data_IF_966279733425
#
_entry.id   IF_966279733425
#
_cell.length_a   1.000
_cell.length_b   1.000
_cell.length_c   1.000
_cell.angle_alpha   90.00
_cell.angle_beta   90.00
_cell.angle_gamma   90.00
#
_symmetry.space_group_name_H-M   'P 1'
#
loop_
_entity.id
_entity.type
_entity.pdbx_description
1 polymer ?
#
# COMPACT_ATOMS: atom_id res chain seq x y z
N UNK A 1 5.99 19.14 -3.61
CA UNK A 1 5.04 20.26 -4.15
C UNK A 1 4.06 20.90 -2.87
N UNK A 2 2.99 20.28 -3.29
CA UNK A 2 1.29 20.61 -2.29
C UNK A 2 1.48 20.68 -0.94
N UNK A 3 2.75 20.21 0.20
CA UNK A 3 2.92 20.17 1.27
C UNK A 3 3.48 21.58 1.64
N UNK A 4 4.57 21.91 0.33
CA UNK A 4 5.04 23.22 0.55
C UNK A 4 4.33 24.21 0.17
N UNK A 5 3.16 23.92 -0.48
CA UNK A 5 2.16 24.94 -0.36
C UNK A 5 1.53 25.13 0.78
N UNK A 6 1.20 24.21 1.21
CA UNK A 6 0.56 24.63 2.49
C UNK A 6 0.96 25.46 3.67
N UNK A 7 2.49 25.84 3.40
CA UNK A 7 2.88 26.55 4.39
C UNK A 7 2.48 28.25 4.36
N UNK A 8 2.27 28.41 2.86
CA UNK A 8 1.55 29.75 3.00
C UNK A 8 0.48 29.76 3.95
N UNK A 9 -0.13 28.89 4.28
CA UNK A 9 -1.74 29.23 5.29
C UNK A 9 -0.77 29.11 6.68
N UNK A 10 0.33 28.60 6.99
CA UNK A 10 1.03 29.00 8.02
C UNK A 10 1.99 30.39 8.47
N UNK A 11 2.06 30.77 7.49
CA UNK A 11 2.54 31.64 7.33
C UNK A 11 1.82 32.74 7.45
N UNK A 12 0.35 32.82 6.86
CA UNK A 12 -0.25 33.72 6.66
C UNK A 12 -1.73 32.78 7.59
N UNK A 13 -1.81 33.18 8.53
CA UNK A 13 -3.14 32.13 8.85
C UNK A 13 -4.26 33.01 8.75
N UNK A 14 -4.24 33.93 8.73
CA UNK A 14 -5.76 34.93 8.42
C UNK A 14 -6.06 34.48 6.91
N UNK A 15 -5.79 33.97 5.88
CA UNK A 15 -5.85 33.32 4.44
C UNK A 15 -6.95 32.44 4.42
N UNK A 16 -6.81 31.58 5.84
CA UNK A 16 -7.23 30.34 6.35
C UNK A 16 -9.01 31.00 6.42
N UNK A 17 -9.33 32.32 6.96
CA UNK A 17 -10.37 32.58 7.77
C UNK A 17 -11.52 33.32 6.72
N UNK A 18 -10.54 33.90 6.04
CA UNK A 18 -11.24 35.17 4.93
C UNK A 18 -11.61 34.76 3.61
N UNK A 19 -12.94 34.50 3.89
CA UNK A 19 -13.84 34.34 2.62
C UNK A 19 -13.17 34.31 1.01
N UNK A 20 -12.79 35.44 0.44
CA UNK A 20 -11.72 35.57 -0.31
C UNK A 20 -10.69 35.24 -0.98
N UNK A 21 -10.18 34.77 0.14
CA UNK A 21 -9.05 33.78 0.03
C UNK A 21 -8.85 32.37 1.11
N UNK A 22 -9.53 31.88 1.65
CA UNK A 22 -10.18 30.40 2.06
C UNK A 22 -9.70 29.53 0.92
N UNK A 23 -10.49 29.46 -0.37
CA UNK A 23 -9.95 28.04 -0.87
C UNK A 23 -9.20 28.06 -1.41
N UNK A 24 -8.10 29.05 -2.05
CA UNK A 24 -6.71 28.73 -2.31
C UNK A 24 -5.67 28.64 -1.38
N UNK A 25 -6.20 28.84 0.06
CA UNK A 25 -5.36 28.81 1.35
C UNK A 25 -5.42 27.17 1.37
N UNK A 26 -6.67 26.48 1.46
CA UNK A 26 -6.69 25.29 1.94
C UNK A 26 -6.81 24.21 0.50
N UNK A 27 -7.20 24.45 -0.62
CA UNK A 27 -6.74 23.43 -1.32
C UNK A 27 -5.32 22.77 -1.42
N UNK A 28 -4.31 23.50 -1.26
CA UNK A 28 -2.76 22.54 -1.49
C UNK A 28 -2.87 21.78 -0.06
N UNK A 29 -3.29 21.73 1.04
CA UNK A 29 -3.52 20.99 2.23
C UNK A 29 -4.10 19.49 1.81
N UNK A 30 -5.34 19.83 0.91
CA UNK A 30 -6.64 19.31 0.38
C UNK A 30 -5.75 18.11 -0.50
N UNK A 31 -4.99 19.15 -1.27
CA UNK A 31 -4.39 17.57 -2.83
C UNK A 31 -3.45 17.02 -1.77
N UNK A 32 -2.37 17.71 -0.88
CA UNK A 32 -1.68 17.30 -0.65
C UNK A 32 -1.82 15.60 0.20
N UNK A 33 -3.12 15.49 0.87
CA UNK A 33 -3.54 14.31 1.31
C UNK A 33 -4.20 13.69 0.45
N UNK A 34 -4.78 14.05 -0.47
CA UNK A 34 -5.33 13.44 -1.74
C UNK A 34 -4.84 12.50 -2.64
N UNK A 35 -3.03 13.59 -2.22
CA UNK A 35 -2.20 12.64 -3.61
C UNK A 35 -1.70 11.27 -2.71
N UNK A 36 -1.67 10.96 -1.53
CA UNK A 36 -1.70 10.21 -0.51
C UNK A 36 -2.00 8.46 -0.51
N UNK A 37 -3.50 9.09 -1.36
CA UNK A 37 -4.30 7.23 -1.94
C UNK A 37 -3.96 7.54 -3.02
N UNK A 38 -3.05 7.76 -4.21
CA UNK A 38 -2.57 7.82 -5.20
C UNK A 38 -0.92 6.55 -5.26
N UNK A 39 -0.58 6.98 -3.70
CA UNK A 39 1.18 6.07 -3.63
C UNK A 39 0.60 4.56 -3.86
N UNK A 40 -0.39 4.00 -3.49
CA UNK A 40 -0.90 2.43 -4.25
C UNK A 40 -1.58 1.83 -5.23
N UNK A 41 0.01 1.31 -5.95
CA UNK A 41 -0.53 0.89 -6.97
C UNK A 41 -1.07 -0.72 -7.35
N UNK A 42 -1.29 -1.34 -6.06
CA UNK A 42 -1.80 -2.57 -5.94
C UNK A 42 -3.54 -2.89 -6.14
N UNK A 43 -3.98 -1.62 -6.36
CA UNK A 43 -5.72 -1.59 -5.94
C UNK A 43 -6.82 -0.85 -6.86
N UNK A 44 -7.77 -1.17 -7.15
CA UNK A 44 -8.44 -0.83 -8.25
C UNK A 44 -8.80 0.58 -7.94
N UNK A 45 -10.22 1.72 -8.71
CA UNK A 45 -10.52 2.66 -8.59
C UNK A 45 -11.05 3.02 -7.44
N UNK A 46 -12.25 1.90 -6.60
CA UNK A 46 -12.87 1.85 -5.44
C UNK A 46 -12.13 2.35 -4.21
N UNK A 47 -10.99 1.55 -4.20
CA UNK A 47 -9.69 1.57 -3.10
C UNK A 47 -9.14 2.76 -3.47
N UNK A 48 -8.64 3.65 -4.30
CA UNK A 48 -8.52 4.76 -4.69
C UNK A 48 -9.62 5.89 -3.77
N UNK A 49 -10.70 5.72 -4.29
CA UNK A 49 -11.72 6.46 -3.78
C UNK A 49 -11.59 6.57 -2.38
N UNK A 50 -12.24 5.38 -2.05
CA UNK A 50 -12.54 5.08 -0.43
C UNK A 50 -11.16 5.72 0.61
N UNK A 51 -9.54 5.41 0.26
CA UNK A 51 -8.85 5.63 1.04
C UNK A 51 -8.62 7.41 0.64
N UNK A 52 -8.84 7.89 -0.36
CA UNK A 52 -8.98 9.52 -0.75
C UNK A 52 -9.72 9.91 0.16
N UNK A 53 -11.27 9.47 0.15
CA UNK A 53 -12.35 10.17 1.29
C UNK A 53 -11.92 10.06 2.68
N UNK A 54 -11.11 8.59 3.15
CA UNK A 54 -10.85 8.00 4.30
C UNK A 54 -9.43 9.11 5.10
N UNK A 55 -8.98 9.65 3.95
CA UNK A 55 -7.72 10.37 4.53
C UNK A 55 -8.40 12.30 4.31
N UNK A 56 -8.66 12.52 3.50
CA UNK A 56 -9.41 13.95 3.51
C UNK A 56 -10.40 13.90 4.98
N UNK A 57 -11.24 12.77 5.06
CA UNK A 57 -12.25 12.77 6.45
C UNK A 57 -11.46 12.87 7.69
N UNK A 58 -10.38 12.40 7.88
CA UNK A 58 -9.47 12.01 8.86
C UNK A 58 -8.75 13.15 8.76
N UNK A 59 -8.43 14.14 7.89
CA UNK A 59 -7.79 15.26 8.23
C UNK A 59 -8.36 16.14 8.41
N UNK A 60 -9.29 16.77 8.25
CA UNK A 60 -11.30 17.73 8.54
C UNK A 60 -10.81 17.06 10.21
N UNK A 61 -11.88 16.04 10.31
CA UNK A 61 -11.85 15.44 11.71
C UNK A 61 -11.04 15.41 13.01
N UNK A 62 -9.81 14.75 12.61
CA UNK A 62 -9.16 14.37 13.50
C UNK A 62 -7.93 15.89 13.84
N UNK A 63 -7.61 16.68 12.10
CA UNK A 63 -6.25 17.43 12.32
C UNK A 63 -7.10 18.52 13.04
N UNK A 64 -9.01 19.02 12.35
CA UNK A 64 -9.69 19.97 12.94
C UNK A 64 -9.49 19.85 14.74
N UNK A 65 -9.64 18.52 15.19
CA UNK A 65 -9.81 18.45 16.50
C UNK A 65 -8.80 18.58 17.62
N UNK A 66 -7.04 18.46 16.67
CA UNK A 66 -5.76 18.64 17.52
C UNK A 66 -5.78 20.09 17.60
N UNK A 67 -6.60 20.99 16.43
CA UNK A 67 -6.56 22.44 16.73
C UNK A 67 -7.13 23.04 17.52
N UNK A 68 -8.23 22.39 17.78
CA UNK A 68 -9.72 22.83 18.74
C UNK A 68 -8.85 22.21 19.87
N UNK A 69 -8.39 21.08 20.28
CA UNK A 69 -7.42 21.14 21.74
C UNK A 69 -6.70 22.11 22.04
N UNK A 70 -5.92 22.64 21.10
CA UNK A 70 -4.64 23.69 21.42
C UNK A 70 -5.49 24.42 21.84
N UNK A 71 -6.24 25.39 21.43
CA UNK A 71 -7.02 26.69 21.34
C UNK A 71 -7.75 26.28 22.77
N UNK A 72 -8.24 25.21 23.35
CA UNK A 72 -9.07 24.91 24.28
C UNK A 72 -7.68 24.94 25.59
N UNK A 73 -7.04 24.32 25.27
CA UNK A 73 -6.06 24.13 26.06
C UNK A 73 -5.11 26.02 26.56
N UNK A 74 -5.35 26.78 25.92
CA UNK A 74 -5.02 28.25 26.06
C UNK A 74 -5.67 28.68 27.14
N UNK A 75 -6.83 28.69 27.66
CA UNK A 75 -7.58 28.75 28.49
C UNK A 75 -9.20 29.44 28.30
N UNK A 76 -10.07 29.68 28.97
CA UNK A 76 -11.78 30.02 29.02
C UNK A 76 -11.41 31.16 27.85
N UNK A 77 -12.16 31.23 26.97
CA UNK A 77 -12.43 32.05 25.86
C UNK A 77 -14.38 32.28 25.98
N UNK A 78 -13.89 34.10 24.80
CA UNK A 78 -15.03 34.95 24.38
C UNK A 78 -15.69 33.75 23.44
N UNK A 79 -16.55 34.75 23.15
CA UNK A 79 -17.60 34.40 21.81
C UNK A 79 -16.74 33.53 20.46
N UNK A 80 -15.67 34.16 20.28
CA UNK A 80 -14.98 33.40 19.02
C UNK A 80 -14.68 32.18 19.65
N UNK A 81 -14.08 31.81 20.84
CA UNK A 81 -13.62 29.95 21.07
C UNK A 81 -15.30 29.31 20.95
N UNK A 82 -16.47 30.00 21.71
CA UNK A 82 -17.67 29.21 21.24
C UNK A 82 -18.00 29.25 19.84
N UNK A 83 -17.45 30.29 18.96
CA UNK A 83 -18.13 30.33 17.45
C UNK A 83 -17.16 28.84 16.86
N UNK A 84 -15.96 28.64 17.23
CA UNK A 84 -14.96 27.88 16.57
C UNK A 84 -15.51 26.45 16.79
N UNK A 85 -15.78 26.16 18.48
CA UNK A 85 -16.33 25.23 19.03
C UNK A 85 -17.56 24.73 17.99
N UNK A 86 -18.49 25.36 18.15
CA UNK A 86 -19.79 25.40 17.25
C UNK A 86 -19.30 24.89 15.90
N UNK A 87 -18.37 25.74 15.02
CA UNK A 87 -18.24 25.51 13.65
C UNK A 87 -17.37 24.19 13.48
N UNK A 88 -16.55 23.59 14.56
CA UNK A 88 -15.98 22.55 14.53
C UNK A 88 -17.00 21.51 14.70
N UNK A 89 -17.92 21.54 15.71
CA UNK A 89 -19.03 20.62 15.42
C UNK A 89 -19.94 20.16 14.09
N UNK A 90 -20.18 21.41 13.63
CA UNK A 90 -20.69 21.33 12.26
C UNK A 90 -19.82 20.46 10.92
N UNK A 91 -18.06 20.71 11.27
CA UNK A 91 -17.63 20.19 9.81
C UNK A 91 -17.02 18.63 10.51
N UNK A 92 -17.04 18.31 11.65
CA UNK A 92 -16.69 17.38 12.05
C UNK A 92 -17.61 15.88 12.49
N UNK A 93 -19.55 16.54 12.46
CA UNK A 93 -20.18 15.14 11.80
C UNK A 93 -20.11 14.55 11.01
N UNK A 94 -20.40 15.20 9.75
CA UNK A 94 -20.27 14.42 8.46
C UNK A 94 -18.92 13.83 8.07
N UNK A 95 -17.77 14.71 8.45
CA UNK A 95 -15.93 14.09 8.24
C UNK A 95 -15.89 12.35 9.22
N UNK A 96 -16.41 12.55 10.53
CA UNK A 96 -16.38 10.94 11.27
C UNK A 96 -17.61 10.04 11.03
N UNK A 97 -18.60 10.24 10.25
CA UNK A 97 -19.16 9.24 9.12
C UNK A 97 -18.52 9.00 8.41
N UNK A 98 -17.84 9.94 7.53
CA UNK A 98 -17.27 9.52 6.09
C UNK A 98 -16.18 8.63 6.70
N UNK A 99 -15.29 8.92 8.00
CA UNK A 99 -14.07 8.08 8.53
C UNK A 99 -14.61 6.35 8.91
N UNK A 100 -15.45 6.43 9.50
CA UNK A 100 -16.28 5.23 9.93
C UNK A 100 -16.42 4.41 8.93
N UNK A 101 -17.02 4.72 7.73
CA UNK A 101 -17.61 4.03 6.84
C UNK A 101 -16.51 3.94 5.39
N UNK A 102 -15.70 4.69 5.71
CA UNK A 102 -14.84 4.00 5.12
C UNK A 102 -13.86 3.37 5.20
N UNK A 103 -13.32 3.83 6.54
CA UNK A 103 -12.83 2.71 7.96
C UNK A 103 -13.45 0.96 7.14
N UNK A 104 -14.78 1.24 7.86
CA UNK A 104 -15.53 -0.20 7.48
C UNK A 104 -15.21 -1.06 6.23
N UNK A 105 -15.44 -0.48 5.07
CA UNK A 105 -15.03 -0.87 3.86
C UNK A 105 -13.46 -1.16 3.39
N UNK A 106 -12.43 -0.42 4.06
CA UNK A 106 -11.29 -0.89 3.91
C UNK A 106 -10.73 -2.13 4.60
N UNK A 107 -11.55 -2.15 5.98
CA UNK A 107 -11.49 -3.30 6.65
C UNK A 107 -12.13 -4.88 5.93
N UNK A 108 -13.18 -4.66 5.59
CA UNK A 108 -13.37 -5.49 4.96
C UNK A 108 -12.73 -6.01 3.27
N UNK A 109 -12.12 -5.40 2.69
CA UNK A 109 -11.63 -5.67 1.85
C UNK A 109 -10.10 -5.88 2.23
N UNK A 110 -9.40 -5.69 2.98
CA UNK A 110 -8.01 -5.38 3.08
C UNK A 110 -7.82 -7.39 3.95
N UNK A 111 -8.52 -7.62 4.86
CA UNK A 111 -9.11 -8.71 5.81
C UNK A 111 -9.45 -9.41 5.31
N UNK A 112 -10.65 -9.22 4.32
CA UNK A 112 -11.84 -10.32 4.10
C UNK A 112 -12.56 -11.35 5.15
N UNK A 113 -11.90 -10.80 6.62
CA UNK A 113 -12.56 -11.76 7.96
C UNK A 113 -11.01 -12.37 8.28
N UNK A 114 -9.97 -12.49 8.05
CA UNK A 114 -9.28 -12.87 8.42
C UNK A 114 -8.29 -12.52 9.66
N UNK A 115 -9.35 -12.17 10.69
CA UNK A 115 -9.52 -11.07 12.19
C UNK A 115 -8.01 -11.94 13.26
N UNK A 116 -7.49 -13.69 13.03
CA UNK A 116 -6.86 -14.06 13.45
C UNK A 116 -5.21 -14.39 12.87
N UNK A 117 -5.01 -13.07 12.03
CA UNK A 117 -3.88 -13.04 11.73
C UNK A 117 -3.12 -12.26 12.41
N UNK A 118 -1.54 -11.63 12.20
CA UNK A 118 -1.08 -10.95 13.00
C UNK A 118 -1.60 -9.07 12.31
N UNK A 119 -1.99 -9.19 11.60
CA UNK A 119 -2.28 -8.14 10.77
C UNK A 119 -4.07 -7.85 11.59
N UNK A 120 -4.98 -9.05 11.22
CA UNK A 120 -6.05 -8.97 11.53
C UNK A 120 -5.91 -8.12 13.11
N UNK A 121 -5.13 -8.80 13.97
CA UNK A 121 -5.16 -8.93 15.72
C UNK A 121 -5.23 -7.17 15.87
N UNK A 122 -3.79 -6.84 15.09
CA UNK A 122 -4.03 -5.19 15.33
C UNK A 122 -5.15 -4.34 14.63
N UNK A 123 -5.65 -4.72 13.63
CA UNK A 123 -7.10 -4.38 13.33
C UNK A 123 -8.43 -3.80 14.28
N UNK A 124 -8.45 -5.06 14.94
CA UNK A 124 -9.66 -5.35 15.95
C UNK A 124 -8.73 -4.83 17.53
N UNK A 125 -7.62 -4.36 17.37
CA UNK A 125 -7.43 -3.34 18.39
C UNK A 125 -7.60 -1.92 18.31
N UNK A 126 -7.10 -1.63 16.61
CA UNK A 126 -7.41 -0.17 16.01
C UNK A 126 -8.48 -0.35 16.01
N UNK A 127 -9.69 -0.93 15.60
CA UNK A 127 -11.10 -0.47 15.32
C UNK A 127 -11.77 -0.40 16.96
N UNK A 128 -11.16 -0.97 17.98
CA UNK A 128 -11.60 -0.79 19.14
C UNK A 128 -11.22 0.29 20.00
N UNK A 129 -10.14 1.09 20.08
CA UNK A 129 -9.45 2.10 20.36
C UNK A 129 -10.73 3.17 19.44
N UNK A 130 -10.91 2.90 17.80
CA UNK A 130 -11.83 3.77 16.87
C UNK A 130 -13.58 4.05 17.75
N UNK A 131 -13.56 2.73 18.19
CA UNK A 131 -14.94 2.89 18.60
C UNK A 131 -14.93 3.66 20.07
N UNK A 132 -14.15 3.48 20.76
CA UNK A 132 -14.33 4.51 22.07
C UNK A 132 -13.61 5.99 21.46
N UNK A 133 -13.19 6.25 20.88
CA UNK A 133 -12.70 7.64 19.99
C UNK A 133 -14.32 8.43 19.58
N UNK A 134 -14.46 7.30 19.04
CA UNK A 134 -16.07 8.16 18.35
C UNK A 134 -16.63 7.92 19.49
N UNK A 135 -17.04 6.97 20.48
CA UNK A 135 -17.96 7.25 21.60
C UNK A 135 -17.84 8.48 22.51
N UNK A 136 -16.28 9.04 22.73
CA UNK A 136 -16.03 10.19 23.41
C UNK A 136 -16.24 11.25 22.78
N UNK A 137 -16.02 11.69 21.17
CA UNK A 137 -16.16 12.03 20.58
C UNK A 137 -17.82 12.92 20.35
N UNK A 138 -18.56 11.73 20.22
CA UNK A 138 -20.41 11.76 20.16
C UNK A 138 -21.04 12.21 21.55
N UNK A 139 -20.48 11.43 22.93
CA UNK A 139 -20.73 12.19 23.79
C UNK A 139 -20.79 13.98 24.16
N UNK A 140 -19.36 14.24 23.43
CA UNK A 140 -18.67 15.36 23.72
C UNK A 140 -19.45 16.53 23.29
N UNK A 141 -19.92 16.00 21.44
CA UNK A 141 -21.08 16.78 20.89
C UNK A 141 -22.09 16.75 21.53
N UNK A 142 -22.91 16.20 21.80
CA UNK A 142 -24.20 15.86 22.59
C UNK A 142 -23.94 17.07 23.55
N UNK A 143 -23.35 17.27 24.90
CA UNK A 143 -23.21 17.85 25.55
C UNK A 143 -22.47 19.29 25.08
N UNK A 144 -22.01 19.28 23.91
CA UNK A 144 -21.84 20.71 23.75
C UNK A 144 -23.51 21.44 22.59
N UNK A 145 -23.56 20.78 22.17
CA UNK A 145 -25.10 20.56 21.75
C UNK A 145 -26.47 20.83 22.45
N UNK A 146 -26.04 20.54 24.03
CA UNK A 146 -26.75 20.87 25.00
C UNK A 146 -26.53 22.10 25.88
N UNK A 147 -25.57 22.32 26.15
CA UNK A 147 -24.86 23.43 27.10
C UNK A 147 -24.21 24.49 26.61
N UNK A 148 -23.90 24.22 25.63
CA UNK A 148 -22.78 25.17 24.70
C UNK A 148 -23.46 26.19 23.91
N UNK A 149 -24.42 25.60 23.13
CA UNK A 149 -25.42 26.32 21.78
C UNK A 149 -26.05 27.62 22.79
N UNK A 150 -25.89 27.27 23.89
CA UNK A 150 -26.96 28.07 24.70
C UNK A 150 -26.28 29.41 25.65
N UNK A 151 -25.01 29.59 25.27
CA UNK A 151 -24.29 30.23 26.19
C UNK A 151 -22.89 31.09 25.29
N UNK A 152 -23.15 32.38 25.20
CA UNK A 152 -22.17 32.95 24.60
C UNK A 152 -21.07 33.23 25.40
N UNK A 153 -20.47 32.65 26.19
CA UNK A 153 -18.97 33.18 27.00
C UNK A 153 -18.50 31.55 27.58
N UNK A 154 -17.18 30.96 27.80
CA UNK A 154 -16.53 29.34 27.89
C UNK A 154 -16.47 29.93 29.32
N UNK A 155 -17.59 29.46 30.08
CA UNK A 155 -16.71 29.57 31.95
C UNK A 155 -15.37 28.52 31.94
N UNK A 156 -14.39 28.95 32.84
CA UNK A 156 -13.48 28.11 33.37
C UNK A 156 -13.99 26.39 32.78
N UNK A 157 -15.39 26.08 34.25
CA UNK A 157 -15.24 24.88 34.73
C UNK A 157 -16.18 24.05 33.05
N UNK A 158 -16.71 24.72 31.94
CA UNK A 158 -17.40 24.39 31.04
C UNK A 158 -15.95 24.48 30.13
N UNK A 159 -14.64 25.40 30.18
CA UNK A 159 -13.42 24.60 29.37
C UNK A 159 -13.03 23.52 29.73
N UNK A 160 -12.66 23.97 31.31
CA UNK A 160 -11.83 22.28 31.63
C UNK A 160 -12.48 20.80 31.22
N UNK A 161 -14.01 20.94 31.30
CA UNK A 161 -14.54 19.77 30.81
C UNK A 161 -14.29 19.43 29.37
N UNK A 162 -14.40 20.27 28.22
CA UNK A 162 -14.19 20.32 27.17
C UNK A 162 -12.93 19.80 27.37
N UNK A 163 -12.25 20.46 27.86
CA UNK A 163 -10.16 20.14 27.37
C UNK A 163 -9.97 18.65 27.63
N UNK A 164 -11.07 18.14 29.11
CA UNK A 164 -10.27 17.18 29.15
C UNK A 164 -11.52 15.91 28.48
N UNK A 165 -12.24 16.50 27.70
CA UNK A 165 -13.06 15.24 26.76
C UNK A 165 -11.91 15.40 25.27
N UNK A 166 -11.87 16.44 24.42
CA UNK A 166 -11.08 16.67 23.46
C UNK A 166 -9.34 16.13 23.80
N UNK A 167 -8.88 16.39 24.77
CA UNK A 167 -7.57 15.79 24.92
C UNK A 167 -7.54 14.08 25.42
N UNK A 168 -8.76 13.63 25.99
CA UNK A 168 -9.26 12.36 25.48
C UNK A 168 -9.16 11.64 24.05
N UNK A 169 -10.17 12.45 23.27
CA UNK A 169 -10.09 11.61 22.03
C UNK A 169 -8.85 11.88 21.42
N UNK A 170 -8.11 12.78 21.51
CA UNK A 170 -7.00 13.31 20.94
C UNK A 170 -5.79 12.44 21.17
N UNK A 171 -5.74 12.30 22.76
CA UNK A 171 -4.74 11.18 22.90
C UNK A 171 -5.31 9.96 22.42
N UNK A 172 -6.57 9.50 22.37
CA UNK A 172 -6.94 7.95 22.08
C UNK A 172 -6.73 8.24 20.04
N UNK A 173 -6.67 9.13 19.50
CA UNK A 173 -6.55 9.52 18.02
C UNK A 173 -4.88 9.10 17.73
N UNK A 174 -3.69 9.48 18.83
CA UNK A 174 -2.39 9.48 18.20
C UNK A 174 -2.46 8.16 18.60
N UNK A 175 -2.61 7.36 19.49
CA UNK A 175 -2.95 5.76 19.42
C UNK A 175 -3.55 5.07 18.22
N UNK A 176 -4.41 5.06 17.51
CA UNK A 176 -4.75 4.26 16.50
C UNK A 176 -4.03 5.13 15.30
N UNK A 177 -3.42 6.22 15.08
CA UNK A 177 -2.23 6.62 14.55
C UNK A 177 -0.99 5.74 14.34
N UNK A 178 -0.37 5.51 15.52
CA UNK A 178 0.39 4.58 16.13
C UNK A 178 -0.14 3.06 15.55
N UNK A 179 -0.95 2.47 15.94
CA UNK A 179 -1.63 1.47 15.54
C UNK A 179 -1.67 1.30 13.43
N UNK A 180 -1.90 2.50 13.13
CA UNK A 180 -1.95 2.43 11.76
C UNK A 180 -0.71 2.26 11.02
N UNK A 181 0.28 3.17 11.47
CA UNK A 181 1.59 3.42 11.33
C UNK A 181 2.24 1.67 11.33
N UNK A 182 1.75 0.88 12.41
CA UNK A 182 2.20 -0.74 12.73
C UNK A 182 1.73 -1.51 11.65
N UNK A 183 0.15 -1.02 11.50
CA UNK A 183 -0.16 -2.14 10.08
C UNK A 183 0.71 -1.80 8.42
N UNK A 184 1.33 -0.61 8.39
CA UNK A 184 2.23 -0.67 7.22
C UNK A 184 2.95 -1.58 7.47
N UNK A 185 3.79 -2.24 8.15
CA UNK A 185 4.74 -3.14 8.84
C UNK A 185 3.91 -4.59 8.43
N UNK A 186 2.64 -4.73 8.57
CA UNK A 186 2.28 -5.96 8.48
C UNK A 186 1.11 -6.28 6.83
N UNK A 187 1.65 -7.58 6.17
CA UNK A 187 0.59 -7.77 5.10
C UNK A 187 -0.88 -8.10 5.05
N UNK A 188 -1.69 -7.77 5.03
CA UNK A 188 -2.69 -8.15 4.99
C UNK A 188 -3.42 -9.06 4.41
N UNK A 189 -3.97 -10.25 4.34
CA UNK A 189 -4.11 -11.57 4.10
C UNK A 189 -5.05 -11.70 3.18
N UNK A 190 -5.95 -10.14 2.60
CA UNK A 190 -6.51 -9.70 1.88
C UNK A 190 -5.88 -9.84 0.03
N UNK A 191 -4.86 -9.29 0.49
CA UNK A 191 -3.73 -8.89 -0.78
C UNK A 191 -2.64 -10.06 -1.02
N UNK A 192 -2.81 -10.86 -0.28
CA UNK A 192 -2.28 -12.41 -0.98
C UNK A 192 -2.85 -13.15 -1.31
N UNK A 193 -4.08 -12.84 -1.87
CA UNK A 193 -5.05 -13.36 -2.80
C UNK A 193 -5.93 -12.65 -3.28
N UNK A 194 -5.69 -11.62 -4.00
CA UNK A 194 -5.77 -11.21 -4.88
C UNK A 194 -5.78 -11.82 -6.39
N UNK A 195 -6.92 -12.37 -6.92
CA UNK A 195 -6.59 -13.43 -8.42
C UNK A 195 -6.12 -13.22 -9.38
N UNK A 196 -5.20 -12.06 -8.66
CA UNK A 196 -4.08 -11.86 -10.17
C UNK A 196 -4.40 -13.23 -11.46
N UNK A 197 -4.39 -12.72 -12.74
CA UNK A 197 -4.30 -13.92 -13.94
C UNK A 197 -3.12 -14.54 -13.79
N UNK A 198 -3.41 -16.04 -13.56
CA UNK A 198 -2.39 -17.06 -14.01
C UNK A 198 -1.16 -16.42 -14.44
N UNK A 199 0.05 -16.62 -13.89
CA UNK A 199 1.26 -16.52 -14.13
C UNK A 199 1.90 -17.21 -15.29
N UNK A 200 1.93 -16.65 -16.40
CA UNK A 200 2.57 -17.09 -17.71
C UNK A 200 3.62 -17.10 -17.26
N UNK A 201 4.66 -18.87 -17.04
CA UNK A 201 5.19 -19.44 -17.19
C UNK A 201 5.80 -20.29 -17.55
N UNK A 202 7.25 -20.83 -18.34
CA UNK A 202 7.69 -21.77 -19.19
C UNK A 202 7.99 -22.93 -18.16
N UNK A 203 9.17 -23.68 -18.60
CA UNK A 203 9.63 -24.88 -17.89
C UNK A 203 10.04 -24.54 -16.26
N UNK A 204 9.94 -25.10 -15.80
CA UNK A 204 10.71 -24.94 -14.05
C UNK A 204 12.39 -25.61 -14.26
N UNK A 205 13.27 -24.41 -14.51
CA UNK A 205 14.85 -24.70 -13.85
C UNK A 205 15.20 -24.81 -12.64
N UNK A 206 15.77 -26.17 -12.30
CA UNK A 206 16.31 -26.70 -10.82
C UNK A 206 17.85 -26.14 -10.94
N UNK A 207 18.00 -25.79 -9.81
CA UNK A 207 19.65 -25.03 -9.14
C UNK A 207 19.60 -25.75 -7.50
N UNK A 208 20.97 -26.25 -7.75
CA UNK A 208 20.80 -27.14 -6.47
C UNK A 208 22.42 -27.03 -6.07
N UNK A 209 22.62 -26.74 -5.36
CA UNK A 209 24.25 -27.04 -4.50
C UNK A 209 24.32 -27.37 -3.07
N UNK A 210 24.01 -29.10 -3.19
CA UNK A 210 24.65 -29.55 -1.89
C UNK A 210 25.68 -29.25 -0.70
N UNK A 211 27.17 -28.21 -1.49
CA UNK A 211 27.50 -27.83 -0.61
C UNK A 211 26.91 -26.64 0.69
N UNK A 212 25.78 -25.88 -0.10
CA UNK A 212 25.56 -25.06 0.16
C UNK A 212 24.07 -25.31 1.21
N UNK A 213 23.87 -26.62 1.02
CA UNK A 213 22.20 -26.91 1.47
C UNK A 213 21.19 -25.98 0.80
N UNK A 214 21.10 -25.81 -0.38
CA UNK A 214 20.41 -25.12 -1.38
C UNK A 214 20.01 -25.20 -2.37
N UNK A 215 18.60 -25.56 -2.88
CA UNK A 215 17.48 -25.78 -3.62
C UNK A 215 17.06 -24.46 -4.23
N UNK A 216 16.77 -23.49 -5.43
CA UNK A 216 16.14 -23.38 -6.11
C UNK A 216 15.35 -23.43 -7.44
N UNK A 217 14.45 -23.37 -7.54
CA UNK A 217 13.35 -23.63 -9.13
C UNK A 217 13.54 -21.97 -9.48
N UNK A 218 13.86 -21.92 -10.38
CA UNK A 218 12.91 -20.50 -11.65
C UNK A 218 12.12 -21.51 -12.59
N UNK A 219 11.42 -20.37 -13.28
CA UNK A 219 10.78 -20.23 -13.88
C UNK A 219 9.96 -18.63 -14.33
N UNK A 220 9.92 -18.64 -15.78
CA UNK A 220 9.03 -17.50 -16.36
C UNK A 220 9.03 -17.65 -17.83
N UNK A 221 8.43 -16.61 -18.51
CA UNK A 221 7.50 -16.85 -19.91
C UNK A 221 8.50 -17.17 -20.63
N UNK A 222 9.88 -17.50 -20.96
CA UNK A 222 10.66 -17.58 -21.90
C UNK A 222 10.49 -17.09 -23.28
N UNK A 223 10.38 -15.48 -23.21
CA UNK A 223 9.53 -15.16 -24.53
C UNK A 223 10.51 -13.87 -24.41
N UNK A 224 10.51 -13.00 -25.93
CA UNK A 224 11.51 -11.58 -25.67
C UNK A 224 10.08 -11.00 -25.21
N UNK A 225 10.32 -9.79 -24.47
CA UNK A 225 9.81 -8.60 -23.76
C UNK A 225 9.25 -9.09 -22.86
N UNK A 226 8.01 -8.75 -21.82
CA UNK A 226 8.05 -8.86 -20.52
C UNK A 226 7.38 -10.04 -20.22
N UNK A 227 8.06 -10.92 -19.16
CA UNK A 227 8.34 -12.17 -18.83
C UNK A 227 7.60 -11.96 -16.91
N UNK A 228 6.53 -12.75 -16.65
CA UNK A 228 6.32 -13.26 -15.34
C UNK A 228 7.57 -13.96 -14.98
N UNK A 229 8.04 -14.04 -13.84
CA UNK A 229 9.11 -14.85 -13.57
C UNK A 229 8.75 -15.23 -11.84
N UNK A 230 9.41 -16.85 -11.20
CA UNK A 230 9.08 -17.16 -10.25
C UNK A 230 10.39 -18.08 -9.71
N UNK A 231 10.57 -17.33 -8.35
CA UNK A 231 11.56 -18.26 -7.97
C UNK A 231 11.21 -18.68 -6.40
N UNK A 232 11.84 -20.02 -6.34
CA UNK A 232 11.23 -20.57 -5.37
C UNK A 232 12.02 -21.50 -4.57
N UNK A 233 12.42 -21.35 -3.68
CA UNK A 233 13.32 -21.83 -2.38
C UNK A 233 12.85 -22.72 -2.14
N UNK A 234 13.23 -24.07 -2.67
CA UNK A 234 12.56 -25.45 -1.85
C UNK A 234 13.83 -26.04 -0.25
N UNK A 235 14.38 -26.15 -0.38
CA UNK A 235 15.65 -26.66 0.79
C UNK A 235 16.48 -24.96 0.62
N UNK A 236 16.40 -24.57 1.84
CA UNK A 236 16.95 -23.45 2.83
C UNK A 236 18.52 -23.94 3.61
N UNK A 237 19.82 -23.40 3.57
CA UNK A 237 20.36 -23.38 4.58
C UNK A 237 19.98 -23.15 6.12
N UNK A 238 20.69 -23.84 6.99
CA UNK A 238 20.43 -23.25 8.56
C UNK A 238 20.77 -21.28 8.66
N UNK A 239 22.09 -21.07 7.95
CA UNK A 239 22.24 -19.68 7.70
C UNK A 239 21.16 -18.64 7.28
N UNK A 240 20.15 -19.41 6.64
CA UNK A 240 19.28 -18.51 5.69
C UNK A 240 19.66 -18.32 4.28
N UNK A 241 18.73 -17.48 3.19
CA UNK A 241 18.99 -17.08 2.49
C UNK A 241 19.28 -15.96 1.36
N UNK A 242 19.94 -14.94 2.79
CA UNK A 242 19.85 -13.68 2.51
C UNK A 242 21.21 -13.24 1.21
N UNK A 243 20.77 -12.27 -0.01
CA UNK A 243 21.58 -11.86 -0.91
C UNK A 243 21.14 -12.78 -2.27
N UNK A 244 20.15 -13.99 -1.97
CA UNK A 244 19.91 -14.56 -3.19
C UNK A 244 19.59 -13.70 -4.17
N UNK A 245 20.01 -13.82 -5.41
CA UNK A 245 20.10 -13.06 -6.87
C UNK A 245 19.87 -13.99 -7.73
N UNK A 246 19.23 -13.74 -8.78
CA UNK A 246 19.42 -14.27 -10.50
C UNK A 246 20.18 -13.44 -11.63
N UNK A 247 20.93 -13.80 -12.48
CA UNK A 247 21.18 -13.08 -13.55
C UNK A 247 20.68 -14.06 -14.04
N UNK A 248 20.44 -12.99 -15.44
CA UNK A 248 20.29 -13.34 -17.10
C UNK A 248 21.00 -12.41 -17.71
N UNK A 249 22.30 -13.39 -18.22
CA UNK A 249 23.08 -13.18 -19.17
C UNK A 249 22.79 -13.21 -20.65
N UNK A 250 22.63 -12.27 -21.23
CA UNK A 250 22.00 -12.19 -23.20
C UNK A 250 23.50 -13.24 -23.66
N UNK A 251 22.87 -13.68 -24.79
CA UNK A 251 23.41 -14.01 -25.71
C UNK A 251 24.66 -13.91 -26.11
N UNK A 252 25.76 -14.86 -26.26
CA UNK A 252 26.95 -14.47 -26.83
C UNK A 252 26.85 -13.38 -28.08
N UNK A 253 27.72 -12.30 -28.32
CA UNK A 253 27.48 -11.58 -29.39
C UNK A 253 26.51 -10.71 -29.62
N UNK A 254 25.47 -10.47 -29.16
CA UNK A 254 24.36 -9.45 -28.96
C UNK A 254 25.09 -8.14 -27.81
N UNK A 255 24.94 -6.69 -28.40
CA UNK A 255 24.90 -5.68 -27.63
C UNK A 255 24.31 -5.65 -27.12
N UNK A 256 23.24 -6.13 -25.94
CA UNK A 256 22.25 -6.40 -25.10
C UNK A 256 22.74 -6.08 -23.72
N UNK A 257 22.18 -5.69 -22.79
CA UNK A 257 22.48 -5.41 -21.31
C UNK A 257 22.01 -6.80 -20.54
N UNK A 258 22.41 -7.36 -19.58
CA UNK A 258 22.12 -8.28 -19.17
C UNK A 258 20.94 -7.76 -17.52
N UNK A 259 19.94 -8.75 -17.40
CA UNK A 259 19.19 -8.65 -16.04
C UNK A 259 19.16 -9.37 -15.14
N UNK A 260 19.34 -8.32 -14.03
CA UNK A 260 19.64 -9.56 -12.40
C UNK A 260 18.66 -8.76 -11.18
N UNK A 261 18.23 -9.99 -10.97
CA UNK A 261 17.41 -9.70 -10.03
C UNK A 261 17.96 -9.83 -8.67
N UNK A 262 18.63 -8.82 -7.69
CA UNK A 262 18.99 -8.61 -6.77
C UNK A 262 18.69 -8.40 -5.64
N UNK A 263 17.54 -8.53 -5.26
CA UNK A 263 16.30 -8.15 -3.93
C UNK A 263 15.17 -8.74 -4.06
N UNK A 264 15.39 -10.15 -3.84
CA UNK A 264 14.73 -11.65 -3.65
C UNK A 264 14.30 -11.74 -2.26
N UNK A 265 12.97 -11.32 -1.66
CA UNK A 265 12.55 -10.90 -0.08
C UNK A 265 12.64 -12.59 0.61
N UNK A 266 13.37 -13.45 -0.10
CA UNK A 266 13.29 -14.66 1.11
C UNK A 266 14.28 -14.90 1.82
N UNK A 267 14.17 -15.01 3.48
CA UNK A 267 14.90 -15.28 4.43
C UNK A 267 15.40 -16.82 4.52
N UNK A 268 14.33 -17.44 4.25
CA UNK A 268 14.28 -19.11 3.79
C UNK A 268 13.53 -19.56 2.99
N UNK A 269 13.45 -20.78 3.28
CA UNK A 269 11.82 -21.53 2.19
C UNK A 269 10.78 -20.76 1.67
N UNK A 270 10.31 -21.04 0.49
CA UNK A 270 9.06 -19.63 -0.18
C UNK A 270 9.36 -19.46 -1.57
N UNK A 271 8.38 -18.99 -2.09
CA UNK A 271 8.70 -18.68 -3.38
C UNK A 271 8.28 -16.94 -3.50
N UNK A 272 8.97 -16.07 -4.64
CA UNK A 272 9.17 -14.54 -5.04
C UNK A 272 8.55 -14.96 -6.32
N UNK A 273 7.74 -13.72 -6.48
CA UNK A 273 6.95 -13.48 -7.97
C UNK A 273 7.30 -12.17 -8.24
N UNK A 274 7.92 -12.44 -9.71
CA UNK A 274 7.96 -10.70 -10.12
C UNK A 274 7.21 -11.06 -11.44
N UNK A 275 6.36 -9.90 -11.50
CA UNK A 275 5.19 -10.07 -12.61
C UNK A 275 5.99 -9.07 -13.93
N UNK A 276 5.11 -9.77 -14.87
CA UNK A 276 5.25 -8.69 -16.56
C UNK A 276 5.14 -7.15 -16.15
N UNK A 277 4.32 -6.70 -15.60
CA UNK A 277 4.03 -5.07 -14.91
C UNK A 277 5.17 -4.83 -14.37
N UNK A 278 6.14 -5.88 -13.34
CA UNK A 278 6.68 -5.15 -12.99
C UNK A 278 8.10 -4.54 -13.80
N UNK A 279 8.08 -4.87 -15.22
CA UNK A 279 9.13 -4.08 -15.95
C UNK A 279 10.27 -5.03 -16.77
N UNK A 280 10.10 -6.42 -16.25
CA UNK A 280 11.22 -7.67 -16.39
C UNK A 280 11.20 -7.63 -18.12
N UNK A 281 12.01 -7.47 -19.14
CA UNK A 281 12.06 -7.54 -20.17
C UNK A 281 13.12 -8.40 -20.59
N UNK A 282 12.89 -9.55 -20.95
CA UNK A 282 14.14 -10.02 -22.26
C UNK A 282 14.30 -9.07 -23.46
N UNK A 283 15.61 -8.47 -23.94
CA UNK A 283 15.46 -7.51 -25.16
C UNK A 283 15.59 -8.44 -26.70
N UNK A 284 16.06 -9.84 -26.62
CA UNK A 284 16.10 -10.44 -27.69
C UNK A 284 16.47 -11.95 -27.43
N UNK A 285 15.54 -12.35 -29.09
CA UNK A 285 15.46 -14.48 -28.54
C UNK A 285 17.21 -14.87 -28.60
N UNK A 286 16.94 -15.79 -28.10
CA UNK A 286 18.33 -16.77 -28.44
C UNK A 286 18.76 -17.94 -26.66
N UNK A 287 20.25 -17.88 -26.41
CA UNK A 287 20.50 -18.73 -25.92
C UNK A 287 20.85 -18.09 -24.63
N UNK A 288 20.14 -17.56 -23.24
CA UNK A 288 19.97 -17.10 -22.05
C UNK A 288 20.71 -17.46 -21.17
N UNK A 289 21.95 -17.32 -20.64
CA UNK A 289 22.67 -17.79 -19.55
C UNK A 289 21.87 -17.53 -18.08
N UNK A 290 21.00 -18.54 -17.77
CA UNK A 290 20.26 -17.72 -16.28
C UNK A 290 21.38 -18.24 -15.05
N UNK A 291 22.09 -17.38 -14.11
CA UNK A 291 22.80 -17.96 -13.05
C UNK A 291 22.28 -17.28 -11.43
N UNK A 292 22.06 -18.48 -10.78
CA UNK A 292 21.66 -18.09 -9.21
C UNK A 292 22.63 -18.10 -8.73
N UNK A 293 22.58 -17.45 -7.83
CA UNK A 293 23.68 -16.84 -6.70
C UNK A 293 23.35 -16.33 -5.28
N UNK A 294 24.14 -16.81 -4.32
CA UNK A 294 24.04 -16.57 -2.96
C UNK A 294 24.74 -15.31 -2.40
N UNK A 295 24.52 -14.22 -2.21
CA UNK A 295 25.73 -13.29 -2.00
C UNK A 295 26.69 -13.45 -3.13
N UNK A 296 28.04 -13.66 -2.87
CA UNK A 296 28.95 -13.37 -3.69
C UNK A 296 29.69 -14.86 -4.66
N UNK A 297 29.00 -16.39 -4.07
CA UNK A 297 28.76 -17.32 -4.54
C UNK A 297 27.91 -18.03 -5.47
N UNK A 298 27.86 -18.84 -6.36
CA UNK A 298 27.44 -19.18 -7.74
C UNK A 298 26.87 -20.66 -7.04
N UNK A 299 25.79 -20.50 -6.78
CA UNK A 299 24.72 -21.85 -6.79
C UNK A 299 24.69 -22.94 -8.02
N UNK A 300 24.30 -22.62 -9.03
CA UNK A 300 24.19 -22.80 -10.56
C UNK A 300 24.17 -22.11 -11.50
N UNK A 301 24.24 -22.37 -12.84
CA UNK A 301 23.93 -21.87 -14.11
C UNK A 301 23.05 -22.84 -14.88
N UNK A 302 22.52 -21.79 -15.58
CA UNK A 302 21.89 -23.25 -16.70
C UNK A 302 21.78 -22.15 -18.29
N UNK A 303 21.42 -23.00 -19.57
CA UNK A 303 21.47 -22.12 -20.50
C UNK A 303 19.81 -22.43 -20.90
N UNK A 304 19.36 -21.19 -20.96
CA UNK A 304 17.46 -21.23 -21.35
C UNK A 304 17.32 -20.34 -22.53
N UNK A 305 16.70 -21.17 -23.65
CA UNK A 305 15.99 -20.34 -24.99
C UNK A 305 14.86 -19.73 -24.84
N UNK A 306 15.27 -18.01 -25.34
CA UNK A 306 14.22 -17.74 -25.43
C UNK A 306 13.57 -17.52 -26.69
N UNK A 307 12.74 -17.62 -26.67
CA UNK A 307 12.15 -17.50 -27.80
C UNK A 307 11.33 -15.87 -28.42
N UNK A 308 11.47 -15.96 -29.54
CA UNK A 308 10.71 -14.54 -30.23
C UNK A 308 9.42 -14.92 -29.81
N UNK A 309 8.72 -13.42 -29.96
CA UNK A 309 7.42 -13.10 -29.95
C UNK A 309 6.57 -13.54 -31.21
N UNK A 310 5.98 -15.19 -31.40
CA UNK A 310 5.60 -14.99 -32.63
C UNK A 310 5.88 -16.64 -33.27
N UNK A 311 6.95 -17.55 -32.08
CA UNK A 311 6.97 -18.94 -32.28
C UNK A 311 6.02 -19.73 -31.17
N UNK A 312 4.99 -20.00 -31.75
CA UNK A 312 4.17 -21.12 -31.20
C UNK A 312 4.34 -22.88 -32.09
N UNK A 313 4.96 -23.05 -31.11
CA UNK A 313 5.36 -25.04 -31.29
C UNK A 313 4.06 -25.21 -32.30
N UNK A 314 4.32 -25.18 -33.99
CA UNK A 314 3.70 -25.97 -34.51
C UNK A 314 4.62 -27.09 -34.98
N UNK A 315 4.59 -28.28 -34.37
CA UNK A 315 5.18 -29.43 -34.82
C UNK A 315 4.91 -29.64 -36.27
N UNK A 316 5.80 -29.16 -36.94
CA UNK A 316 5.21 -29.75 -38.83
C UNK A 316 5.15 -31.01 -38.73
N UNK A 317 3.66 -31.58 -39.09
CA UNK A 317 4.31 -32.83 -39.59
C UNK A 317 4.77 -32.84 -41.18
N UNK A 318 6.01 -33.69 -41.21
CA UNK A 318 6.58 -34.53 -41.98
C UNK A 318 5.54 -35.52 -42.98
N UNK A 319 5.00 -34.86 -43.95
CA UNK A 319 4.68 -34.93 -45.11
C UNK A 319 5.24 -36.17 -46.10
N UNK A 320 5.31 -37.61 -45.68
CA UNK A 320 5.25 -38.00 -46.68
C UNK A 320 4.50 -38.12 -48.03
N UNK A 321 5.49 -37.63 -49.05
CA UNK A 321 4.85 -38.20 -50.33
C UNK A 321 4.77 -39.36 -50.70
N UNK A 322 3.66 -40.28 -50.97
CA UNK A 322 3.36 -41.11 -51.65
C UNK A 322 3.14 -40.86 -53.17
N UNK A 323 4.81 -41.36 -53.93
CA UNK A 323 4.44 -41.17 -55.22
C UNK A 323 3.71 -42.39 -55.67
N UNK A 324 3.04 -41.66 -56.37
CA UNK A 324 1.64 -42.83 -57.31
C UNK A 324 2.33 -43.38 -58.81
N UNK A 325 2.29 -43.98 -59.42
CA UNK A 325 2.92 -44.61 -60.67
C UNK A 325 1.92 -44.25 -61.80
N UNK A 326 3.08 -44.22 -62.73
CA UNK A 326 2.24 -43.33 -64.35
C UNK A 326 2.25 -44.47 -65.16
N UNK A 327 1.01 -44.79 -65.16
CA UNK A 327 0.69 -45.79 -66.57
C UNK A 327 -0.62 -45.82 -66.80
N UNK A 328 -0.88 -45.60 -68.31
CA UNK A 328 -0.68 -45.67 -69.48
C UNK A 328 -1.17 -44.41 -70.44
#
# INVERSE_FOLDING_TARGET
MFVLGSAYVVVRPERAIDPSSQIPALVPAGIAVATMGFSREQFGLIDFGVGTVHALAMAAWFGGLVLLTRVVLAGPGEEDLVHAVRGFSRISTPALWATVGTGAIQLFRLDRGALGTSHGVVVILKTLFVSLMVFVGVAARQFINQRVSRVDVMSAPLATRLRRALGIEAAVGVVVMALTAGLLTLTPSGLGAASLAPLDLGTVHKYSNPALGIDVTVAFSEKVGANDVRIEVLTAPASGTTGLAVDFLPPADTNVSGMSINYIPLTGKGAAVLRKSSGFNLAVSGSWTIRVRLGSQEIASDVVVVASTGSSNETVPVATASLAPSGT
#
